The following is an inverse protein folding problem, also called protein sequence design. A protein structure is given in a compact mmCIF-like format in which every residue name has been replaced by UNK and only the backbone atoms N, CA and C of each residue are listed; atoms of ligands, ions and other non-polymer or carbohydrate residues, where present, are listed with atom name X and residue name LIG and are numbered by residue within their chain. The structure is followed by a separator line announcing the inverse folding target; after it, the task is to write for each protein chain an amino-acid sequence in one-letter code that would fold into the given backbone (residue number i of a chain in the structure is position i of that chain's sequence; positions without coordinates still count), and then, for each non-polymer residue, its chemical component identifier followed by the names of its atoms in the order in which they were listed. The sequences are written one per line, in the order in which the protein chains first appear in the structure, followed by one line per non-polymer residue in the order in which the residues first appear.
data_IF_239071726409
#
_entry.id   IF_239071726409
#
_cell.length_a   1.000
_cell.length_b   1.000
_cell.length_c   1.000
_cell.angle_alpha   90.00
_cell.angle_beta   90.00
_cell.angle_gamma   90.00
#
_symmetry.space_group_name_H-M   'P 1'
#
loop_
_entity.id
_entity.type
_entity.pdbx_description
1 polymer ?
#
# COMPACT_ATOMS: atom_id res chain seq x y z
N UNK A 1 -2.40 5.46 17.25
CA UNK A 1 -1.35 4.46 18.66
C UNK A 1 -2.65 4.70 19.54
N UNK A 2 -3.23 5.62 20.10
CA UNK A 2 -4.08 5.02 21.79
C UNK A 2 -4.83 3.92 21.66
N UNK A 3 -5.45 3.94 20.85
CA UNK A 3 -6.38 2.67 20.76
C UNK A 3 -5.21 1.23 20.83
N UNK A 4 -4.51 1.21 19.79
CA UNK A 4 -3.45 0.05 19.71
C UNK A 4 -2.84 0.11 21.48
N UNK A 5 -2.41 0.81 21.88
CA UNK A 5 -1.89 0.72 23.44
C UNK A 5 -2.83 0.36 24.26
N UNK A 6 -4.06 0.55 24.28
CA UNK A 6 -5.37 0.38 25.23
C UNK A 6 -5.58 -0.64 24.58
N UNK A 7 -5.78 -1.84 23.25
CA UNK A 7 -5.69 -2.71 22.71
C UNK A 7 -5.04 -3.78 23.69
N UNK A 8 -3.49 -3.41 23.52
CA UNK A 8 -2.77 -4.53 23.89
C UNK A 8 -2.80 -4.55 25.52
N UNK A 9 -2.61 -3.57 26.25
CA UNK A 9 -2.97 -3.62 27.98
C UNK A 9 -4.36 -4.44 28.32
N UNK A 10 -5.46 -3.90 27.62
CA UNK A 10 -6.94 -4.39 27.73
C UNK A 10 -7.79 -5.24 26.74
N UNK A 11 -7.58 -6.15 26.27
CA UNK A 11 -7.79 -6.88 25.08
C UNK A 11 -9.09 -6.70 24.79
N UNK A 12 -9.56 -8.12 25.79
CA UNK A 12 -10.96 -8.52 26.24
C UNK A 12 -12.22 -6.98 26.45
N UNK A 13 -11.55 -6.24 27.41
CA UNK A 13 -12.12 -4.83 27.58
C UNK A 13 -12.48 -4.33 26.35
N UNK A 14 -11.54 -3.78 25.80
CA UNK A 14 -11.44 -3.24 24.18
C UNK A 14 -12.33 -3.90 23.32
N UNK A 15 -12.27 -5.26 23.19
CA UNK A 15 -12.98 -6.03 22.20
C UNK A 15 -14.49 -6.24 22.27
N UNK A 16 -14.85 -6.00 23.82
CA UNK A 16 -16.22 -6.34 23.63
C UNK A 16 -16.92 -4.47 23.75
N UNK A 17 -15.96 -3.59 24.02
CA UNK A 17 -16.60 -2.19 23.93
C UNK A 17 -16.30 -2.36 22.24
N UNK A 18 -15.26 -2.55 21.59
CA UNK A 18 -15.28 -2.10 20.24
C UNK A 18 -16.92 -3.10 19.28
N UNK A 19 -17.02 -4.27 19.76
CA UNK A 19 -18.29 -5.53 19.53
C UNK A 19 -19.69 -4.95 19.80
N UNK A 20 -19.76 -3.80 20.57
CA UNK A 20 -21.06 -3.23 21.07
C UNK A 20 -21.30 -2.03 19.88
N UNK A 21 -20.25 -1.53 19.64
CA UNK A 21 -20.33 -0.19 18.99
C UNK A 21 -19.40 -0.28 17.14
N UNK A 22 -20.05 -1.90 16.95
CA UNK A 22 -19.40 -2.30 15.62
C UNK A 22 -20.45 -1.75 14.93
N UNK A 23 -19.41 -0.74 13.16
CA UNK A 23 -20.10 -0.57 12.63
C UNK A 23 -19.82 -1.34 10.78
N UNK A 24 -18.88 -2.38 11.27
CA UNK A 24 -19.03 -3.20 10.33
C UNK A 24 -19.58 -4.60 9.83
N UNK A 25 -20.72 -4.43 10.22
CA UNK A 25 -21.94 -5.46 9.81
C UNK A 25 -21.36 -7.07 9.62
N UNK A 26 -21.11 -6.98 10.73
CA UNK A 26 -20.61 -8.29 10.55
C UNK A 26 -19.97 -8.78 9.55
N UNK A 27 -18.99 -8.09 8.98
CA UNK A 27 -18.43 -8.69 7.38
C UNK A 27 -17.53 -9.60 7.67
N UNK A 28 -16.77 -10.23 8.75
CA UNK A 28 -16.24 -11.34 9.45
C UNK A 28 -16.30 -12.03 10.08
N UNK A 29 -18.15 -12.54 10.12
CA UNK A 29 -18.30 -13.41 11.31
C UNK A 29 -17.54 -14.70 12.15
N UNK A 30 -16.58 -14.88 10.89
CA UNK A 30 -16.03 -15.92 11.59
C UNK A 30 -14.45 -15.41 12.24
N UNK A 31 -14.01 -13.91 12.46
CA UNK A 31 -13.10 -13.35 13.12
C UNK A 31 -13.55 -12.56 14.00
N UNK A 32 -12.75 -12.31 15.00
CA UNK A 32 -12.45 -11.16 16.05
C UNK A 32 -12.46 -9.68 15.27
N UNK A 33 -13.44 -9.35 14.13
CA UNK A 33 -13.33 -8.21 13.74
C UNK A 33 -14.42 -6.75 14.07
N UNK A 34 -13.82 -5.73 14.82
CA UNK A 34 -14.63 -4.77 14.51
C UNK A 34 -14.39 -3.58 13.97
N UNK A 35 -15.18 -2.65 13.80
CA UNK A 35 -14.71 -1.24 12.93
C UNK A 35 -15.67 0.02 14.09
N UNK A 36 -14.72 0.90 14.08
CA UNK A 36 -15.94 2.27 14.65
C UNK A 36 -15.37 3.76 13.99
N UNK A 37 -15.33 3.42 12.47
CA UNK A 37 -14.80 4.42 11.34
C UNK A 37 -13.12 4.73 12.09
N UNK A 38 -12.69 5.24 13.25
CA UNK A 38 -11.35 5.61 13.08
C UNK A 38 -10.48 4.37 13.50
N UNK A 39 -10.76 3.38 13.88
CA UNK A 39 -10.05 2.53 14.51
C UNK A 39 -10.81 0.86 13.82
N UNK A 40 -9.97 0.29 13.62
CA UNK A 40 -10.71 -1.33 13.43
C UNK A 40 -9.98 -2.58 13.98
N UNK A 41 -10.52 -3.25 15.02
CA UNK A 41 -10.09 -4.52 15.28
C UNK A 41 -9.97 -5.05 14.57
N UNK A 42 -8.84 -5.73 13.63
CA UNK A 42 -8.83 -6.96 12.78
C UNK A 42 -7.51 -7.64 13.44
N UNK A 43 -8.48 -8.98 14.07
CA UNK A 43 -7.07 -9.94 14.22
C UNK A 43 -7.42 -11.34 12.97
N UNK A 44 -6.54 -11.23 11.95
CA UNK A 44 -6.20 -11.93 11.18
C UNK A 44 -5.00 -12.87 11.28
N UNK A 45 -4.17 -12.83 11.85
CA UNK A 45 -3.15 -13.60 12.67
C UNK A 45 -2.48 -12.82 13.86
N UNK A 46 -2.13 -14.13 14.72
CA UNK A 46 -1.62 -13.46 15.82
C UNK A 46 -0.08 -14.11 16.08
N UNK A 47 0.43 -13.19 15.35
CA UNK A 47 2.35 -12.79 15.16
C UNK A 47 2.41 -13.00 16.79
N UNK A 48 2.91 -13.68 17.32
CA UNK A 48 3.92 -13.74 18.63
C UNK A 48 2.57 -12.89 19.98
N UNK A 49 1.52 -12.91 19.40
CA UNK A 49 0.38 -12.45 20.54
C UNK A 49 0.47 -10.85 20.87
N UNK A 50 1.06 -10.68 20.08
CA UNK A 50 0.82 -8.71 19.90
C UNK A 50 0.14 -8.76 18.80
N UNK A 51 -0.96 -7.35 19.21
CA UNK A 51 -1.61 -6.59 18.26
C UNK A 51 -1.39 -6.12 17.23
N UNK A 52 -1.90 -6.02 16.12
CA UNK A 52 -1.54 -5.03 14.81
C UNK A 52 -2.50 -3.77 14.48
N UNK A 53 -1.89 -3.00 14.29
CA UNK A 53 -2.09 -1.41 14.12
C UNK A 53 -2.96 -1.73 12.50
N UNK A 54 -4.27 -1.48 12.59
CA UNK A 54 -5.47 -1.24 11.50
C UNK A 54 -5.58 0.09 11.04
N UNK A 55 -5.25 0.79 12.12
CA UNK A 55 -6.02 2.47 12.15
C UNK A 55 -7.51 2.63 11.66
N UNK A 56 -8.08 3.03 11.03
CA UNK A 56 -9.37 3.08 10.23
C UNK A 56 -9.55 2.16 9.27
N UNK A 57 -8.48 1.32 8.74
CA UNK A 57 -8.52 0.08 7.29
C UNK A 57 -9.14 -0.97 8.36
N UNK A 58 -9.52 -1.09 7.17
CA UNK A 58 -10.03 -2.87 7.52
C UNK A 58 -8.28 -3.88 7.86
N UNK A 59 -7.77 -3.72 7.42
CA UNK A 59 -6.47 -4.31 8.03
C UNK A 59 -4.82 -3.65 8.03
N UNK A 60 -4.07 -3.67 8.70
CA UNK A 60 -3.00 -3.22 8.71
C UNK A 60 -2.25 -2.69 7.42
N UNK A 61 -2.30 -3.68 6.16
CA UNK A 61 -1.55 -3.61 5.41
C UNK A 61 -1.89 -1.96 4.62
N UNK A 62 -3.26 -1.84 3.59
CA UNK A 62 -3.81 -0.82 3.28
C UNK A 62 -3.40 0.40 4.10
N UNK A 63 -3.68 0.55 5.67
CA UNK A 63 -3.29 1.23 6.92
C UNK A 63 -1.60 2.05 6.71
N UNK A 64 -1.07 1.38 6.62
CA UNK A 64 0.61 1.34 6.61
C UNK A 64 1.03 1.83 4.95
N UNK A 65 0.36 2.15 3.98
CA UNK A 65 0.53 2.85 2.71
C UNK A 65 -0.41 4.05 2.54
N UNK A 66 -1.33 4.48 3.22
CA UNK A 66 -1.46 5.60 3.84
C UNK A 66 -0.88 6.63 4.55
N UNK A 67 -0.04 6.16 4.97
CA UNK A 67 0.52 6.46 6.63
C UNK A 67 2.03 6.66 5.93
N UNK A 68 2.57 5.66 5.11
CA UNK A 68 3.82 5.91 4.23
C UNK A 68 3.73 7.08 3.17
N UNK A 69 2.77 7.16 2.35
CA UNK A 69 2.55 7.96 1.72
C UNK A 69 2.05 9.55 2.66
N UNK A 70 1.50 9.84 3.87
CA UNK A 70 1.61 10.91 4.82
C UNK A 70 3.21 11.34 4.62
N UNK A 71 4.03 10.68 5.41
CA UNK A 71 5.27 10.34 5.72
C UNK A 71 5.89 11.07 3.78
N UNK A 72 5.66 10.36 2.86
CA UNK A 72 6.66 11.23 1.71
C UNK A 72 6.16 12.15 1.84
N UNK A 73 4.96 12.76 1.63
CA UNK A 73 4.79 14.34 1.17
C UNK A 73 5.09 15.24 2.32
N UNK A 74 4.78 14.57 3.68
CA UNK A 74 5.22 15.41 5.26
C UNK A 74 6.64 15.90 5.35
N UNK A 75 7.82 14.96 4.56
CA UNK A 75 9.29 14.87 3.94
C UNK A 75 9.59 15.89 3.06
N UNK A 76 8.90 15.53 1.98
CA UNK A 76 8.76 16.17 0.73
C UNK A 76 8.35 17.69 0.61
N UNK A 77 7.87 18.31 1.90
CA UNK A 77 7.19 19.88 1.74
C UNK A 77 7.89 20.56 3.24
N UNK A 78 8.68 19.19 3.91
CA UNK A 78 9.53 19.83 5.28
C UNK A 78 10.90 18.94 5.03
N UNK A 79 11.32 20.42 4.26
CA UNK A 79 13.21 20.01 4.16
C UNK A 79 13.48 20.36 5.59
N UNK A 80 13.65 20.91 6.36
CA UNK A 80 14.36 21.26 7.49
C UNK A 80 13.51 20.15 8.77
N UNK A 81 13.95 19.38 9.35
CA UNK A 81 13.48 18.32 10.35
C UNK A 81 13.90 19.77 11.25
N UNK A 82 12.89 20.16 11.92
CA UNK A 82 13.39 20.77 13.48
C UNK A 82 12.65 19.88 14.13
N UNK A 83 12.77 20.40 16.02
CA UNK A 83 12.04 19.27 16.78
C UNK A 83 11.17 18.88 16.36
N UNK A 84 10.03 19.58 16.16
CA UNK A 84 8.75 19.08 15.88
C UNK A 84 8.56 18.27 14.86
N UNK A 85 8.83 18.84 13.65
CA UNK A 85 8.81 17.75 12.52
C UNK A 85 9.59 16.41 12.69
N UNK A 86 10.97 16.42 13.76
CA UNK A 86 11.28 14.99 14.02
C UNK A 86 10.48 14.75 14.80
N UNK A 87 9.65 14.93 15.50
CA UNK A 87 8.77 14.23 16.10
C UNK A 87 7.49 13.82 15.48
N UNK A 88 6.81 14.01 15.00
CA UNK A 88 6.35 13.92 13.43
C UNK A 88 5.99 13.00 12.80
N UNK A 89 7.99 12.96 12.49
CA UNK A 89 8.92 11.71 11.65
C UNK A 89 8.85 10.35 12.56
N UNK A 90 9.23 10.84 13.28
CA UNK A 90 9.17 9.47 14.65
C UNK A 90 7.59 8.69 14.64
N UNK A 91 6.59 9.88 14.74
CA UNK A 91 5.15 9.14 14.65
C UNK A 91 4.65 8.25 13.66
N UNK A 92 5.03 9.25 12.33
CA UNK A 92 5.03 8.10 11.30
C UNK A 92 5.57 6.93 11.41
N UNK A 93 6.84 6.56 11.75
CA UNK A 93 7.69 5.67 11.67
C UNK A 93 6.89 4.34 12.71
N UNK A 94 6.70 5.01 13.80
CA UNK A 94 6.78 3.98 14.40
C UNK A 94 5.26 3.46 14.29
N UNK A 95 4.15 4.31 13.79
CA UNK A 95 2.91 4.06 13.20
C UNK A 95 2.73 2.72 11.88
N UNK A 96 3.92 2.96 11.31
CA UNK A 96 3.93 1.94 10.51
C UNK A 96 4.55 0.29 11.09
N UNK A 97 5.84 0.86 11.73
CA UNK A 97 6.44 -0.35 12.61
C UNK A 97 5.09 -1.18 13.07
N UNK A 98 4.20 -0.51 14.03
CA UNK A 98 2.88 -1.28 14.34
C UNK A 98 1.70 -1.71 14.07
N UNK A 99 2.27 -1.55 12.48
CA UNK A 99 1.61 -1.98 11.62
C UNK A 99 1.36 -3.59 11.15
N UNK A 100 2.81 -4.02 11.78
CA UNK A 100 3.20 -5.28 10.92
C UNK A 100 3.26 -6.06 9.48
N UNK A 101 3.24 -4.68 8.63
CA UNK A 101 3.35 -4.80 6.91
C UNK A 101 3.89 -4.95 6.34
N UNK A 102 4.49 -5.83 5.65
CA UNK A 102 5.42 -6.43 4.70
C UNK A 102 5.48 -5.05 3.82
N UNK A 103 4.41 -4.90 3.33
CA UNK A 103 4.17 -3.74 2.51
C UNK A 103 4.86 -2.38 2.86
N UNK A 104 4.34 -2.15 4.51
CA UNK A 104 4.78 -0.86 5.17
C UNK A 104 5.99 -0.47 5.46
N UNK A 105 6.93 -1.65 5.56
CA UNK A 105 8.12 -1.63 5.86
C UNK A 105 8.68 -1.34 4.56
N UNK A 106 8.68 -2.56 3.37
CA UNK A 106 9.25 -1.72 2.17
C UNK A 106 8.68 -0.32 1.47
N UNK A 107 7.87 0.27 2.07
CA UNK A 107 7.55 1.60 1.37
C UNK A 107 8.23 2.61 2.38
N UNK A 108 7.95 2.11 3.63
CA UNK A 108 9.21 3.06 5.13
C UNK A 108 10.64 2.94 4.64
N UNK A 109 11.45 1.70 4.14
CA UNK A 109 12.38 1.72 4.01
C UNK A 109 12.81 2.41 2.44
N UNK A 110 12.01 2.42 1.46
CA UNK A 110 12.32 3.18 0.32
C UNK A 110 11.97 4.51 0.42
N UNK A 111 11.05 5.18 1.40
CA UNK A 111 11.31 6.91 2.01
C UNK A 111 12.11 7.45 2.89
N UNK A 112 12.66 6.25 3.83
CA UNK A 112 14.02 6.47 4.78
C UNK A 112 14.83 6.21 3.62
N UNK A 113 15.34 5.83 2.31
CA UNK A 113 16.40 5.67 1.67
C UNK A 113 16.69 6.83 0.65
N UNK A 114 15.65 7.35 -0.23
CA UNK A 114 15.08 8.71 -1.01
C UNK A 114 15.42 9.60 0.23
N UNK A 115 15.06 9.91 1.53
CA UNK A 115 15.21 11.05 2.41
C UNK A 115 16.23 11.21 2.93
N UNK A 116 18.00 10.01 2.97
CA UNK A 116 19.15 10.32 3.07
C UNK A 116 19.31 11.21 2.10
N UNK A 117 19.24 10.53 0.69
CA UNK A 117 20.21 11.13 -0.45
C UNK A 117 19.37 12.19 -0.19
N UNK A 118 18.10 12.19 -0.20
CA UNK A 118 17.68 14.16 -0.35
C UNK A 118 18.35 15.24 0.97
N UNK A 119 18.06 14.33 1.93
CA UNK A 119 18.58 15.70 3.02
C UNK A 119 20.10 15.93 2.47
N UNK A 120 20.88 14.71 2.71
CA UNK A 120 22.50 14.79 2.61
C UNK A 120 23.08 15.20 1.36
N UNK A 121 23.72 16.34 1.43
CA UNK A 121 24.55 17.44 0.45
C UNK A 121 25.58 16.45 -0.05
N UNK A 122 26.41 15.72 0.66
CA UNK A 122 27.61 14.74 0.14
C UNK A 122 26.87 13.94 -0.33
N UNK A 123 26.99 13.20 -1.78
CA UNK A 123 26.86 12.24 -2.47
C UNK A 123 27.15 10.84 -1.85
N UNK A 124 28.52 11.08 -1.67
CA UNK A 124 29.25 9.69 -1.56
C UNK A 124 28.98 9.34 0.15
N UNK A 125 28.80 9.88 1.08
CA UNK A 125 27.74 9.91 2.22
C UNK A 125 26.79 9.54 1.93
N UNK A 126 25.41 10.12 1.36
CA UNK A 126 24.19 9.47 1.25
C UNK A 126 24.05 8.42 0.08
N UNK A 127 25.56 7.75 -0.30
CA UNK A 127 25.06 6.61 -1.06
C UNK A 127 25.94 5.28 -0.17
N UNK A 128 26.63 5.94 0.60
CA UNK A 128 27.35 4.88 1.88
C UNK A 128 26.11 4.58 3.03
N UNK A 129 25.36 5.54 3.18
CA UNK A 129 24.04 5.63 3.94
C UNK A 129 23.28 4.45 3.64
N UNK A 130 23.03 4.97 2.43
CA UNK A 130 21.86 4.34 1.51
C UNK A 130 22.61 2.38 1.61
N UNK A 131 23.26 2.35 1.18
CA UNK A 131 24.14 1.14 1.11
C UNK A 131 24.03 0.28 2.43
N UNK A 132 24.52 0.88 3.59
CA UNK A 132 24.52 0.27 4.69
C UNK A 132 22.98 0.29 5.35
N UNK A 133 21.84 0.55 4.99
CA UNK A 133 20.54 0.69 5.10
C UNK A 133 19.98 -0.67 4.44
N UNK A 134 20.19 -0.84 2.96
CA UNK A 134 20.15 -1.85 2.72
C UNK A 134 20.48 -3.07 3.28
N UNK A 135 21.65 -3.16 3.23
CA UNK A 135 22.11 -4.32 4.30
C UNK A 135 21.75 -4.76 5.27
N UNK A 136 21.23 -3.54 6.04
CA UNK A 136 20.45 -3.80 6.97
C UNK A 136 18.84 -4.01 7.32
N UNK A 137 18.53 -4.02 5.88
CA UNK A 137 17.41 -4.10 5.66
C UNK A 137 17.32 -5.76 5.43
N UNK A 138 17.69 -6.54 4.76
CA UNK A 138 18.29 -7.52 3.90
C UNK A 138 19.00 -8.60 5.43
N UNK A 139 19.52 -7.91 5.83
CA UNK A 139 19.53 -8.56 7.07
C UNK A 139 18.64 -8.80 8.19
N UNK A 140 18.09 -7.93 8.20
CA UNK A 140 16.78 -8.35 9.28
C UNK A 140 15.26 -9.14 8.64
N UNK A 141 15.53 -8.80 7.38
CA UNK A 141 14.51 -9.28 6.71
C UNK A 141 14.49 -10.98 6.66
N UNK A 142 15.72 -11.34 6.38
CA UNK A 142 16.34 -12.96 6.38
C UNK A 142 16.44 -13.31 7.37
N UNK A 143 16.37 -12.73 8.83
CA UNK A 143 16.26 -13.35 10.06
C UNK A 143 15.06 -12.88 10.94
N UNK A 144 13.95 -12.27 10.27
CA UNK A 144 12.46 -12.39 11.07
C UNK A 144 11.45 -12.95 10.91
N UNK A 145 11.58 -13.68 12.06
CA UNK A 145 10.42 -14.68 12.10
C UNK A 145 9.11 -14.19 11.77
N UNK A 146 8.75 -12.97 11.03
CA UNK A 146 7.61 -12.92 10.30
C UNK A 146 7.42 -12.51 9.04
N UNK A 147 8.83 -11.77 8.33
CA UNK A 147 9.29 -11.22 7.03
C UNK A 147 9.14 -12.13 5.91
N UNK A 148 10.08 -13.61 6.56
CA UNK A 148 10.51 -14.37 5.48
C UNK A 148 10.40 -15.42 5.68
N UNK A 149 8.85 -15.90 6.30
CA UNK A 149 7.96 -16.58 6.17
C UNK A 149 6.50 -16.15 5.43
N UNK A 150 6.14 -15.02 5.65
CA UNK A 150 5.36 -14.49 4.29
C UNK A 150 5.91 -14.34 3.18
N UNK A 151 7.04 -14.14 2.82
CA UNK A 151 7.45 -14.06 1.43
C UNK A 151 7.75 -15.10 1.02
N UNK A 152 8.35 -16.24 1.42
CA UNK A 152 8.28 -17.48 0.87
C UNK A 152 6.95 -18.01 0.45
N UNK A 153 5.96 -17.86 1.84
CA UNK A 153 4.59 -18.62 1.32
C UNK A 153 4.05 -17.75 0.20
N UNK A 154 4.25 -16.33 0.16
CA UNK A 154 3.54 -14.77 -1.58
C UNK A 154 4.30 -15.65 -2.71
N UNK A 155 5.49 -16.41 -2.49
CA UNK A 155 5.92 -17.00 -3.33
C UNK A 155 5.49 -18.32 -3.79
N UNK A 156 5.26 -19.30 -3.17
CA UNK A 156 4.69 -20.51 -3.46
C UNK A 156 3.28 -20.49 -3.75
N UNK A 157 2.39 -19.58 -3.52
CA UNK A 157 0.97 -20.06 -4.07
C UNK A 157 0.49 -20.20 -5.51
N UNK A 158 0.35 -21.29 -5.90
CA UNK A 158 0.05 -22.03 -7.21
C UNK A 158 -1.36 -21.26 -7.50
N UNK A 159 -1.66 -20.64 -9.01
CA UNK A 159 -3.06 -20.48 -9.52
C UNK A 159 -3.82 -21.58 -9.46
N UNK A 160 -3.44 -22.66 -9.88
CA UNK A 160 -4.06 -24.20 -10.45
C UNK A 160 -4.76 -24.54 -8.49
N UNK A 161 -3.99 -24.30 -7.97
CA UNK A 161 -4.43 -24.98 -6.50
C UNK A 161 -5.73 -23.48 -5.73
N UNK A 162 -5.54 -22.26 -6.38
CA UNK A 162 -6.25 -21.90 -5.69
C UNK A 162 -7.79 -21.73 -6.24
N UNK A 163 -8.04 -21.78 -7.20
CA UNK A 163 -9.40 -22.30 -8.15
C UNK A 163 -9.61 -23.18 -7.83
N UNK A 164 -8.85 -24.56 -8.18
CA UNK A 164 -9.55 -25.32 -7.61
C UNK A 164 -10.40 -25.31 -5.56
N UNK A 165 -9.56 -24.58 -5.04
CA UNK A 165 -9.97 -24.31 -3.77
C UNK A 165 -11.09 -23.13 -3.76
N UNK A 166 -11.17 -22.36 -4.80
CA UNK A 166 -12.18 -21.82 -4.29
C UNK A 166 -13.66 -22.39 -5.17
N UNK A 167 -13.82 -23.44 -6.07
CA UNK A 167 -14.70 -23.98 -6.72
C UNK A 167 -15.22 -25.15 -5.96
N UNK A 168 -14.05 -25.80 -4.66
CA UNK A 168 -14.79 -27.03 -4.26
C UNK A 168 -15.07 -26.31 -2.68
N UNK A 169 -14.74 -24.76 -2.31
CA UNK A 169 -15.39 -24.17 -1.35
C UNK A 169 -16.58 -23.52 -1.21
N UNK A 170 -17.39 -23.24 -2.87
CA UNK A 170 -18.44 -22.47 -2.79
C UNK A 170 -17.90 -20.73 -2.68
N UNK A 171 -16.48 -20.67 -2.11
CA UNK A 171 -16.56 -19.02 -1.53
C UNK A 171 -15.33 -18.03 -2.38
N UNK A 172 -15.59 -17.06 -2.27
CA UNK A 172 -15.14 -16.10 -2.44
C UNK A 172 -13.49 -16.46 -1.99
N UNK A 173 -12.60 -16.23 -2.66
CA UNK A 173 -11.33 -16.48 -2.31
C UNK A 173 -9.84 -15.22 -2.74
N UNK A 174 -9.13 -14.51 -1.94
CA UNK A 174 -8.44 -13.82 -2.37
C UNK A 174 -7.22 -14.14 -2.07
N UNK A 175 -6.62 -14.29 -3.52
CA UNK A 175 -5.14 -15.04 -2.98
C UNK A 175 -4.24 -14.05 -2.58
N UNK A 176 -3.07 -14.21 -2.49
CA UNK A 176 -2.04 -13.38 -2.00
C UNK A 176 -1.36 -12.41 -3.33
N UNK A 177 -0.82 -11.19 -3.25
CA UNK A 177 -0.24 -10.59 -3.89
C UNK A 177 0.29 -11.06 -5.58
N UNK A 178 1.05 -12.01 -5.49
CA UNK A 178 2.09 -12.61 -6.44
C UNK A 178 1.14 -13.44 -7.34
N UNK A 179 -0.04 -14.21 -6.82
CA UNK A 179 -1.18 -15.05 -7.26
C UNK A 179 -1.81 -14.03 -8.24
N UNK A 180 -2.40 -13.24 -7.21
CA UNK A 180 -3.61 -11.94 -7.93
C UNK A 180 -2.81 -11.99 -9.00
N UNK A 181 -0.90 -10.80 -8.77
CA UNK A 181 -1.00 -10.78 -10.49
C UNK A 181 -0.56 -12.03 -11.51
N UNK A 182 -0.43 -12.92 -10.89
CA UNK A 182 -0.03 -13.78 -12.03
C UNK A 182 -1.21 -14.26 -12.81
N UNK A 183 -2.30 -14.39 -12.04
CA UNK A 183 -4.08 -14.40 -12.25
C UNK A 183 -4.18 -13.41 -13.42
N UNK A 184 -3.70 -11.86 -12.96
CA UNK A 184 -4.36 -10.45 -13.60
C UNK A 184 -3.30 -10.48 -15.42
N UNK A 185 -2.44 -11.25 -15.02
CA UNK A 185 -1.76 -11.86 -16.31
C UNK A 185 -1.99 -12.54 -17.29
N UNK A 186 -2.53 -13.66 -16.89
CA UNK A 186 -3.76 -14.50 -17.62
C UNK A 186 -4.93 -13.73 -18.27
N UNK A 187 -5.64 -12.56 -17.36
CA UNK A 187 -6.52 -11.95 -17.75
C UNK A 187 -6.23 -11.26 -18.90
N UNK A 188 -5.15 -10.18 -18.65
CA UNK A 188 -4.12 -9.31 -19.65
C UNK A 188 -3.68 -10.19 -20.87
N UNK A 189 -3.40 -11.12 -20.62
CA UNK A 189 -3.00 -12.25 -22.29
C UNK A 189 -4.53 -12.51 -23.01
N UNK A 190 -5.30 -12.55 -22.41
CA UNK A 190 -6.96 -12.55 -23.35
C UNK A 190 -7.52 -11.46 -23.68
N UNK A 191 -7.15 -10.17 -22.94
CA UNK A 191 -7.67 -9.43 -23.39
C UNK A 191 -6.67 -7.71 -23.82
N UNK A 192 -5.19 -7.90 -23.98
CA UNK A 192 -4.33 -7.31 -24.42
C UNK A 192 -4.47 -6.05 -24.38
N UNK A 193 -5.39 -5.21 -25.19
CA UNK A 193 -5.83 -3.80 -26.00
C UNK A 193 -6.52 -2.85 -24.44
N UNK A 194 -7.25 -3.50 -24.07
CA UNK A 194 -8.25 -2.52 -23.79
C UNK A 194 -8.61 -3.51 -22.38
N UNK A 195 -8.25 -4.61 -22.12
CA UNK A 195 -8.45 -5.26 -20.96
C UNK A 195 -10.05 -5.74 -21.19
N UNK A 196 -10.72 -5.91 -20.10
CA UNK A 196 -12.00 -7.19 -19.66
C UNK A 196 -13.08 -5.96 -19.40
N UNK A 197 -13.09 -4.79 -18.84
CA UNK A 197 -13.30 -3.70 -18.89
C UNK A 197 -14.38 -4.25 -17.12
N UNK A 198 -15.60 -3.76 -17.43
CA UNK A 198 -16.22 -3.77 -16.53
C UNK A 198 -17.07 -5.61 -16.32
N UNK A 199 -16.68 -6.87 -17.55
CA UNK A 199 -17.33 -7.60 -17.44
C UNK A 199 -16.80 -8.68 -16.79
N UNK A 200 -17.01 -8.40 -15.46
CA UNK A 200 -16.28 -10.04 -14.85
C UNK A 200 -16.07 -11.14 -14.78
N UNK A 201 -17.01 -11.49 -15.82
CA UNK A 201 -17.38 -13.15 -16.33
C UNK A 201 -16.23 -13.20 -17.42
N UNK A 202 -15.54 -12.38 -18.03
CA UNK A 202 -14.43 -12.52 -18.83
C UNK A 202 -12.81 -12.94 -17.68
N UNK A 203 -12.92 -13.24 -16.75
CA UNK A 203 -11.67 -13.23 -15.85
C UNK A 203 -11.36 -14.61 -15.85
N UNK A 204 -10.16 -14.96 -16.10
CA UNK A 204 -9.94 -15.91 -16.56
C UNK A 204 -10.00 -17.21 -15.05
N UNK A 205 -10.20 -16.76 -13.62
CA UNK A 205 -10.95 -17.29 -12.62
C UNK A 205 -12.61 -17.98 -13.06
N UNK A 206 -12.96 -16.91 -13.31
CA UNK A 206 -14.45 -16.68 -13.69
C UNK A 206 -14.69 -18.23 -14.75
N UNK A 207 -13.84 -17.87 -15.85
CA UNK A 207 -13.94 -19.03 -16.86
C UNK A 207 -13.95 -20.06 -16.32
N UNK A 208 -13.30 -20.51 -15.39
CA UNK A 208 -12.85 -21.83 -14.81
C UNK A 208 -13.93 -22.46 -13.34
N UNK A 209 -14.80 -21.13 -13.37
CA UNK A 209 -15.89 -21.42 -12.34
C UNK A 209 -15.56 -21.08 -11.09
N UNK A 210 -14.11 -20.55 -10.91
CA UNK A 210 -14.13 -19.88 -9.72
C UNK A 210 -14.34 -18.56 -9.25
N UNK A 211 -14.57 -18.41 -8.12
CA UNK A 211 -14.90 -16.67 -8.09
C UNK A 211 -13.45 -16.11 -7.13
N UNK A 212 -12.83 -15.44 -7.69
CA UNK A 212 -11.59 -15.52 -7.26
C UNK A 212 -11.55 -13.92 -7.05
N UNK A 213 -11.28 -13.21 -6.07
CA UNK A 213 -10.82 -11.74 -5.74
C UNK A 213 -9.25 -11.23 -6.06
N UNK A 214 -8.72 -10.53 -6.83
CA UNK A 214 -7.17 -10.08 -7.16
C UNK A 214 -7.20 -9.11 -6.15
N UNK A 215 -6.42 -9.36 -5.47
CA UNK A 215 -5.77 -8.02 -4.42
C UNK A 215 -4.78 -6.92 -4.90
N UNK A 216 -4.29 -7.04 -6.13
CA UNK A 216 -3.34 -6.76 -6.63
C UNK A 216 -4.12 -5.40 -7.68
N UNK A 217 -3.62 -3.84 -7.15
CA UNK A 217 -4.17 -3.04 -8.12
C UNK A 217 -3.27 -2.66 -9.23
N UNK A 218 -1.95 -3.31 -9.27
CA UNK A 218 -1.33 -2.95 -10.90
C UNK A 218 -1.92 -3.92 -11.53
N UNK A 219 -1.67 -5.23 -11.13
CA UNK A 219 -2.90 -6.02 -11.85
C UNK A 219 -3.75 -5.65 -12.43
N UNK A 220 -4.58 -5.72 -11.62
CA UNK A 220 -6.59 -5.07 -11.50
C UNK A 220 -6.70 -3.92 -12.94
N UNK A 221 -5.29 -2.79 -12.98
CA UNK A 221 -5.36 -1.99 -13.85
C UNK A 221 -4.98 -2.80 -15.29
N UNK A 222 -4.00 -3.23 -14.95
CA UNK A 222 -3.23 -3.98 -16.48
C UNK A 222 -4.38 -4.97 -16.63
N UNK A 223 -5.29 -5.70 -16.57
CA UNK A 223 -6.14 -6.76 -16.85
C UNK A 223 -7.32 -6.15 -17.33
N UNK A 224 -8.08 -5.14 -16.29
CA UNK A 224 -9.13 -4.56 -16.64
C UNK A 224 -9.00 -3.43 -17.30
N UNK A 225 -8.39 -2.77 -18.13
CA UNK A 225 -7.73 -1.45 -18.77
C UNK A 225 -7.04 -1.67 -20.06
N UNK A 226 -6.54 -2.98 -19.66
CA UNK A 226 -5.18 -3.48 -20.65
C UNK A 226 -4.10 -2.52 -21.06
N UNK A 227 -3.70 -2.37 -22.29
CA UNK A 227 -2.22 -1.75 -22.27
C UNK A 227 -2.34 -0.41 -22.46
N UNK A 228 -3.58 0.01 -23.12
CA UNK A 228 -3.95 1.52 -23.22
C UNK A 228 -3.93 2.08 -21.41
N UNK A 229 -5.13 1.66 -20.82
CA UNK A 229 -5.40 2.26 -20.02
C UNK A 229 -4.55 2.28 -18.74
N UNK A 230 -2.96 0.97 -19.04
CA UNK A 230 -2.10 0.84 -18.00
C UNK A 230 -0.90 1.89 -18.63
N UNK A 231 -0.74 1.90 -19.70
CA UNK A 231 -0.07 2.86 -20.62
C UNK A 231 -0.48 4.48 -19.57
N UNK A 232 -1.32 5.00 -19.61
CA UNK A 232 -2.45 6.05 -19.74
C UNK A 232 -2.25 6.37 -18.20
N UNK A 233 -2.20 5.29 -17.23
CA UNK A 233 -1.93 5.44 -16.03
C UNK A 233 -0.61 5.64 -15.18
N UNK A 234 0.37 5.00 -15.64
CA UNK A 234 1.80 5.12 -15.68
C UNK A 234 2.34 6.05 -16.05
N UNK A 235 1.66 7.20 -17.00
CA UNK A 235 2.20 8.17 -17.37
C UNK A 235 1.53 9.52 -16.25
N UNK A 236 0.60 9.29 -16.38
CA UNK A 236 0.33 10.51 -15.32
C UNK A 236 1.18 10.29 -13.55
N UNK A 237 1.68 9.17 -13.40
CA UNK A 237 2.11 8.80 -12.22
C UNK A 237 3.58 9.27 -12.14
N UNK A 238 3.79 8.76 -13.55
CA UNK A 238 5.47 9.72 -13.35
C UNK A 238 5.50 11.01 -13.99
N UNK A 239 4.74 11.53 -14.34
CA UNK A 239 4.01 13.36 -15.13
C UNK A 239 3.69 13.61 -13.32
N UNK A 240 3.16 13.56 -12.72
CA UNK A 240 2.45 13.85 -11.05
C UNK A 240 3.52 13.74 -10.46
N UNK A 241 4.40 12.86 -10.17
CA UNK A 241 5.84 12.54 -9.63
C UNK A 241 6.61 13.83 -9.65
N UNK A 242 7.40 13.72 -11.42
CA UNK A 242 8.07 14.80 -12.09
C UNK A 242 7.32 16.31 -11.07
N UNK A 243 6.29 16.34 -11.80
CA UNK A 243 5.43 17.75 -11.06
C UNK A 243 5.83 18.53 -9.43
N UNK A 244 5.23 16.99 -8.72
CA UNK A 244 5.77 17.03 -7.02
C UNK A 244 7.02 17.33 -6.84
N UNK A 245 8.42 16.75 -7.22
CA UNK A 245 9.76 17.06 -7.04
C UNK A 245 9.72 18.32 -7.63
N UNK A 246 9.57 18.46 -8.71
CA UNK A 246 9.55 19.98 -9.36
C UNK A 246 9.10 21.29 -7.87
N UNK A 247 8.39 21.26 -7.86
CA UNK A 247 7.49 22.16 -6.70
C UNK A 247 7.87 22.17 -5.54
N UNK A 248 8.18 20.74 -5.18
CA UNK A 248 9.08 21.44 -3.90
C UNK A 248 10.61 21.34 -3.57
N UNK A 249 11.36 21.66 -5.22
CA UNK A 249 12.72 21.59 -5.16
C UNK A 249 13.27 20.42 -4.66
N UNK A 250 12.68 19.23 -5.03
CA UNK A 250 13.11 18.32 -4.34
C UNK A 250 14.19 17.02 -5.71
N UNK A 251 14.84 15.96 -4.71
CA UNK A 251 15.52 15.03 -6.17
C UNK A 251 14.81 13.80 -5.71
N UNK A 252 14.73 13.09 -7.08
CA UNK A 252 14.48 11.98 -7.35
C UNK A 252 13.32 11.85 -8.03
N UNK A 253 12.91 12.33 -8.71
CA UNK A 253 11.59 12.21 -10.03
C UNK A 253 10.98 10.51 -9.92
N UNK A 254 11.72 9.61 -9.79
CA UNK A 254 11.11 8.15 -9.93
C UNK A 254 10.39 8.19 -8.10
N UNK A 255 11.32 8.55 -7.43
CA UNK A 255 10.08 7.82 -5.76
C UNK A 255 9.04 7.78 -5.65
N UNK A 256 7.73 8.77 -6.29
CA UNK A 256 6.87 9.11 -6.36
C UNK A 256 6.06 7.72 -7.21
N UNK A 257 6.38 7.50 -8.44
CA UNK A 257 6.22 6.73 -9.02
C UNK A 257 6.49 5.14 -7.90
N UNK A 258 8.01 4.63 -7.85
CA UNK A 258 7.99 3.80 -7.08
C UNK A 258 7.15 3.04 -5.85
N UNK A 259 7.19 4.66 -4.98
CA UNK A 259 6.01 4.38 -3.77
C UNK A 259 4.29 4.19 -4.31
N UNK A 260 4.05 4.91 -5.28
CA UNK A 260 2.74 4.27 -5.92
C UNK A 260 2.69 2.79 -6.65
N UNK A 261 3.53 2.36 -7.21
CA UNK A 261 3.84 0.97 -7.96
C UNK A 261 3.77 0.10 -6.57
N UNK A 262 4.67 0.30 -5.66
CA UNK A 262 4.78 -0.60 -4.43
C UNK A 262 3.19 -0.70 -3.79
N UNK A 263 2.93 0.19 -3.18
CA UNK A 263 0.96 0.49 -2.90
C UNK A 263 0.69 -0.57 -3.99
N UNK A 264 0.42 -0.30 -5.25
CA UNK A 264 -0.28 -0.98 -6.55
C UNK A 264 -0.27 -2.38 -6.44
N UNK A 265 1.05 -2.41 -6.59
CA UNK A 265 1.40 -3.96 -6.56
C UNK A 265 1.03 -4.83 -5.23
N UNK A 266 0.25 -3.99 -4.27
CA UNK A 266 0.15 -5.09 -2.54
C UNK A 266 -0.40 -4.72 -2.72
N UNK A 267 -1.61 -4.07 -2.89
CA UNK A 267 -3.49 -3.80 -2.74
C UNK A 267 -3.64 -2.59 -4.18
N UNK A 268 -4.76 -3.22 -4.59
CA UNK A 268 -6.10 -2.56 -4.96
C UNK A 268 -6.36 -1.27 -4.64
N UNK A 269 -5.88 -0.59 -3.42
CA UNK A 269 -6.30 0.87 -2.69
C UNK A 269 -5.91 1.83 -3.49
N UNK A 270 -4.71 1.90 -4.88
CA UNK A 270 -4.84 2.51 -5.67
C UNK A 270 -6.01 2.93 -6.38
N UNK A 271 -7.29 2.19 -6.86
CA UNK A 271 -8.37 2.63 -7.41
C UNK A 271 -8.95 3.30 -6.34
N UNK A 272 -8.75 3.46 -5.36
CA UNK A 272 -9.62 4.63 -4.39
C UNK A 272 -9.60 6.20 -4.59
N UNK A 273 -10.61 6.71 -4.68
CA UNK A 273 -10.47 8.07 -5.16
C UNK A 273 -9.38 8.89 -4.12
N UNK A 274 -9.27 8.49 -2.77
CA UNK A 274 -8.21 9.42 -2.13
C UNK A 274 -6.17 9.25 -2.89
N UNK A 275 -6.15 7.56 -3.14
CA UNK A 275 -5.07 7.55 -3.66
C UNK A 275 -4.98 8.14 -5.17
N UNK A 276 -6.16 7.64 -5.63
CA UNK A 276 -6.22 8.79 -7.13
C UNK A 276 -6.15 9.94 -7.59
N UNK A 277 -6.24 10.91 -6.29
CA UNK A 277 -6.69 12.13 -5.99
C UNK A 277 -4.98 12.39 -5.58
N UNK A 278 -4.09 12.19 -5.09
CA UNK A 278 -2.45 11.78 -5.41
C UNK A 278 -1.64 11.65 -6.58
N UNK A 279 -1.77 10.52 -7.29
CA UNK A 279 -1.82 10.02 -8.45
C UNK A 279 -2.25 11.35 -9.54
N UNK A 280 -3.34 12.13 -9.40
CA UNK A 280 -4.00 13.46 -10.05
C UNK A 280 -3.23 14.94 -9.77
N UNK A 281 -2.29 14.59 -8.63
CA UNK A 281 -1.72 16.18 -8.12
C UNK A 281 -0.87 16.75 -8.98
N UNK A 282 -0.34 16.56 -9.81
CA UNK A 282 0.07 17.18 -11.06
C UNK A 282 -0.35 17.70 -11.86
N UNK A 283 -1.24 17.20 -12.25
CA UNK A 283 -2.51 17.74 -13.21
C UNK A 283 -3.47 18.72 -12.34
N UNK A 284 -3.83 18.60 -11.55
CA UNK A 284 -5.13 19.82 -11.23
C UNK A 284 -3.71 20.67 -10.67
N UNK A 285 -3.00 20.82 -9.84
CA UNK A 285 -2.25 21.90 -9.05
C UNK A 285 -1.21 22.44 -10.07
N UNK A 286 -0.98 22.14 -10.95
CA UNK A 286 -0.63 22.58 -12.05
C UNK A 286 -1.58 23.58 -13.04
N UNK A 287 -2.04 23.68 -13.33
CA UNK A 287 -3.43 24.24 -14.05
C UNK A 287 -3.57 25.89 -12.97
N UNK A 288 -4.05 25.73 -11.71
CA UNK A 288 -4.18 26.62 -10.65
C UNK A 288 -3.01 27.28 -11.06
N UNK A 289 -1.60 26.47 -10.75
CA UNK A 289 -0.77 27.58 -10.63
C UNK A 289 -0.10 28.80 -12.06
N UNK A 290 -0.73 28.04 -13.22
CA UNK A 290 -0.66 28.47 -14.65
C UNK A 290 -1.51 29.79 -14.45
N UNK A 291 -2.82 29.39 -14.57
CA UNK A 291 -4.28 30.59 -14.14
C UNK A 291 -3.99 31.97 -12.85
N UNK A 292 -3.51 31.62 -11.51
CA UNK A 292 -2.68 32.50 -11.05
C UNK A 292 -1.63 33.36 -11.58
N UNK A 293 -0.94 32.59 -12.39
CA UNK A 293 0.48 33.49 -12.77
C UNK A 293 -0.14 34.60 -13.53
N UNK A 294 -1.03 34.24 -14.98
CA UNK A 294 -1.91 34.90 -16.13
C UNK A 294 -2.58 36.05 -15.55
N UNK A 295 -3.71 35.91 -14.15
CA UNK A 295 -4.02 37.05 -13.60
C UNK A 295 -3.36 38.05 -12.64
N UNK A 296 -1.77 37.99 -12.70
CA UNK A 296 -1.15 38.72 -12.34
C UNK A 296 -0.17 39.88 -13.39
N UNK A 297 -0.42 39.51 -14.32
CA UNK A 297 -0.40 40.27 -15.85
C UNK A 297 -1.39 41.31 -16.15
#
# INVERSE_FOLDING_TARGET
MIFLLIWQIIPNTIETVFNKIDLSGNLFANKNYSSIVFYTISETENLAGLKRNSGYCWEPGPFSCYIALALFFFILKNKNLNKNNITKVVLFIITILTTKSTTGYILLFIIILWSAVYIYKNHYLSLAIALMLICIFIFISLRSPILWPKIKDEFNQDINVIINRSILNERSYAPGRFASFRLAIEDFKNYPIAGYGGNTTLRYGFQYGAQVVTINGLGNILSRYGLIGFTIFTFIVIYSGSWLINKYNAKGKIIFPLVIFVIGFSFGIIETPIIFSFIMSGYYLREKHHKNNINKI
#
